data_IF_714410254076
#
_entry.id   IF_714410254076
#
_cell.length_a   1.000
_cell.length_b   1.000
_cell.length_c   1.000
_cell.angle_alpha   90.00
_cell.angle_beta   90.00
_cell.angle_gamma   90.00
#
_symmetry.space_group_name_H-M   'P 1'
#
loop_
_entity.id
_entity.type
_entity.pdbx_description
1 polymer ?
#
# COMPACT_ATOMS: atom_id res chain seq x y z
N UNK A 1 8.20 0.19 8.59
CA UNK A 1 7.26 0.61 7.49
C UNK A 1 5.81 0.26 8.40
N UNK A 2 4.58 0.57 7.33
CA UNK A 2 3.34 1.24 8.11
C UNK A 2 2.51 -0.15 8.07
N UNK A 3 3.19 -1.01 7.70
CA UNK A 3 2.63 -2.58 7.73
C UNK A 3 3.01 -2.98 9.47
N UNK A 4 4.11 -2.88 9.37
CA UNK A 4 4.67 -3.24 10.82
C UNK A 4 4.18 -2.58 12.11
N UNK A 5 4.24 -1.22 11.66
CA UNK A 5 3.44 -0.40 12.58
C UNK A 5 1.82 -0.70 13.01
N UNK A 6 0.91 -1.22 11.58
CA UNK A 6 0.21 -1.33 12.34
C UNK A 6 -0.26 -2.65 12.81
N UNK A 7 0.69 -3.78 13.10
CA UNK A 7 0.78 -4.59 13.39
C UNK A 7 1.20 -4.85 14.90
N UNK A 8 1.84 -3.95 15.12
CA UNK A 8 2.43 -3.29 16.60
C UNK A 8 1.79 -2.67 17.60
N UNK A 9 1.02 -1.42 16.93
CA UNK A 9 0.43 -0.74 17.55
C UNK A 9 -1.45 -0.23 17.00
N UNK A 10 -1.98 -1.54 16.43
CA UNK A 10 -3.31 -1.33 15.67
C UNK A 10 -4.01 -0.66 16.43
N UNK A 11 -4.29 -1.32 17.84
CA UNK A 11 -4.83 -0.25 19.15
C UNK A 11 -4.80 1.11 19.20
N UNK A 12 -3.56 1.90 19.41
CA UNK A 12 -3.82 3.19 19.79
C UNK A 12 -3.87 3.79 17.98
N UNK A 13 -3.26 3.27 16.97
CA UNK A 13 -3.01 3.87 15.73
C UNK A 13 -4.38 4.05 15.02
N UNK A 14 -5.71 3.28 15.26
CA UNK A 14 -7.22 2.81 15.17
C UNK A 14 -7.47 3.89 15.93
N UNK A 15 -7.64 3.94 17.42
CA UNK A 15 -7.92 5.24 17.53
C UNK A 15 -7.79 6.83 17.00
N UNK A 16 -6.51 7.03 16.76
CA UNK A 16 -5.99 7.73 16.07
C UNK A 16 -6.22 8.62 15.00
N UNK A 17 -6.62 7.19 13.77
CA UNK A 17 -7.29 7.57 12.88
C UNK A 17 -8.54 7.16 12.74
N UNK A 18 -9.27 6.96 13.87
CA UNK A 18 -10.64 6.76 13.35
C UNK A 18 -11.30 5.36 12.95
N UNK A 19 -10.52 4.11 12.79
CA UNK A 19 -10.73 3.42 12.08
C UNK A 19 -10.86 2.06 13.15
N UNK A 20 -11.59 0.91 12.93
CA UNK A 20 -11.01 -0.19 13.92
C UNK A 20 -9.94 -0.96 13.41
N UNK A 21 -9.40 -1.09 15.10
CA UNK A 21 -8.16 -1.84 15.56
C UNK A 21 -8.07 -2.99 14.48
N UNK A 22 -8.75 -3.89 14.22
CA UNK A 22 -8.91 -5.04 14.06
C UNK A 22 -8.67 -4.86 12.26
N UNK A 23 -9.14 -3.66 12.11
CA UNK A 23 -9.03 -3.57 10.19
C UNK A 23 -7.41 -3.20 9.93
N UNK A 24 -7.22 -2.18 10.83
CA UNK A 24 -5.31 -1.96 11.14
C UNK A 24 -4.89 -3.06 11.11
N UNK A 25 -4.60 -4.34 12.09
CA UNK A 25 -4.10 -5.20 12.20
C UNK A 25 -4.18 -6.12 10.98
N UNK A 26 -5.42 -6.52 10.04
CA UNK A 26 -5.24 -7.28 9.16
C UNK A 26 -4.85 -6.26 8.17
N UNK A 27 -4.73 -5.12 7.96
CA UNK A 27 -4.20 -4.18 7.00
C UNK A 27 -2.36 -4.33 6.91
N UNK A 28 -2.41 -4.35 8.79
CA UNK A 28 -0.48 -4.30 8.65
C UNK A 28 0.10 -6.26 8.49
N UNK A 29 -1.17 -6.94 8.70
CA UNK A 29 -0.51 -8.62 8.03
C UNK A 29 -0.36 -8.54 6.44
N UNK A 30 -1.19 -7.28 5.94
CA UNK A 30 -1.20 -7.96 4.26
C UNK A 30 -0.61 -6.49 3.84
N UNK A 31 0.10 -5.98 4.27
CA UNK A 31 1.31 -4.61 4.08
C UNK A 31 2.39 -5.23 4.03
N UNK A 32 3.10 -6.37 5.63
CA UNK A 32 3.91 -6.93 5.63
C UNK A 32 4.01 -8.34 4.54
N UNK A 33 3.14 -9.23 4.61
CA UNK A 33 3.06 -9.73 3.12
C UNK A 33 4.12 -9.64 2.05
N UNK A 34 2.96 -8.28 1.58
CA UNK A 34 3.25 -7.96 0.14
C UNK A 34 4.34 -7.30 -0.10
N UNK A 35 5.19 -6.55 1.00
CA UNK A 35 6.11 -6.01 1.04
C UNK A 35 7.57 -7.06 1.09
N UNK A 36 7.23 -7.94 1.81
CA UNK A 36 8.30 -9.00 1.82
C UNK A 36 8.22 -9.56 0.25
N UNK A 37 7.02 -9.81 -0.37
CA UNK A 37 7.18 -10.61 -1.79
C UNK A 37 7.38 -9.81 -2.96
N UNK A 38 7.02 -8.06 -2.25
CA UNK A 38 8.06 -6.90 -3.26
C UNK A 38 9.66 -7.36 -3.07
N UNK A 39 9.82 -7.12 -1.83
CA UNK A 39 11.50 -7.26 -1.38
C UNK A 39 11.77 -8.35 -2.14
N UNK A 40 11.40 -9.83 -1.85
CA UNK A 40 12.15 -10.98 -2.34
C UNK A 40 12.21 -10.93 -4.19
N UNK A 41 10.99 -9.96 -4.42
CA UNK A 41 11.39 -9.84 -6.26
C UNK A 41 12.30 -8.82 -6.69
N UNK A 42 12.33 -7.62 -5.92
CA UNK A 42 13.46 -7.36 -5.79
C UNK A 42 14.92 -7.20 -5.67
N UNK A 43 14.96 -8.18 -4.79
CA UNK A 43 15.98 -8.80 -4.10
C UNK A 43 16.75 -10.03 -5.69
N UNK A 44 16.00 -9.99 -6.79
CA UNK A 44 16.16 -10.61 -7.68
C UNK A 44 17.05 -10.10 -8.84
N UNK A 45 18.44 -10.49 -9.43
CA UNK A 45 19.19 -9.54 -10.25
C UNK A 45 18.38 -9.02 -11.49
N UNK A 46 17.63 -9.86 -12.23
CA UNK A 46 16.63 -9.52 -13.36
C UNK A 46 15.20 -9.73 -13.11
N UNK A 47 14.62 -8.81 -12.52
CA UNK A 47 12.82 -9.19 -12.02
C UNK A 47 12.11 -9.05 -13.06
N UNK A 48 11.41 -10.48 -13.75
CA UNK A 48 10.41 -10.49 -14.74
C UNK A 48 9.32 -9.88 -14.66
N UNK A 49 9.55 -9.17 -16.23
CA UNK A 49 8.29 -7.60 -16.88
C UNK A 49 7.32 -8.02 -16.08
N UNK A 50 6.76 -9.15 -15.94
CA UNK A 50 5.46 -9.63 -15.96
C UNK A 50 5.20 -9.46 -14.07
N UNK A 51 6.38 -9.63 -13.30
CA UNK A 51 6.03 -10.00 -12.22
C UNK A 51 6.06 -8.39 -11.67
N UNK A 52 6.51 -7.49 -12.38
CA UNK A 52 6.99 -6.09 -11.78
C UNK A 52 5.56 -5.43 -12.53
N UNK A 53 4.77 -5.72 -13.54
CA UNK A 53 4.06 -5.06 -13.89
C UNK A 53 2.50 -5.86 -12.80
N UNK A 54 2.42 -6.93 -12.24
CA UNK A 54 1.69 -7.03 -11.06
C UNK A 54 1.55 -6.79 -9.99
N UNK A 55 2.82 -6.16 -9.53
CA UNK A 55 3.17 -4.81 -8.78
C UNK A 55 2.55 -3.30 -8.72
N UNK A 56 2.89 -3.31 -10.17
CA UNK A 56 2.31 -1.98 -10.67
C UNK A 56 0.43 -2.62 -10.68
N UNK A 57 0.22 -3.16 -11.12
CA UNK A 57 -1.54 -3.46 -10.99
C UNK A 57 -1.89 -3.77 -9.41
N UNK A 58 -1.47 -4.01 -9.07
CA UNK A 58 -1.48 -4.46 -7.45
C UNK A 58 -1.78 -3.09 -6.74
N UNK A 59 -0.43 -2.00 -6.70
CA UNK A 59 -0.31 -0.49 -5.96
C UNK A 59 -1.47 0.10 -6.67
N UNK A 60 -2.00 0.17 -7.93
CA UNK A 60 -3.06 0.89 -8.79
C UNK A 60 -4.25 0.65 -8.25
N UNK A 61 -4.53 -0.80 -7.93
CA UNK A 61 -5.55 -1.49 -6.91
C UNK A 61 -5.81 -0.67 -5.60
N UNK A 62 -4.52 -1.24 -5.10
CA UNK A 62 -4.39 -0.43 -3.64
C UNK A 62 -4.93 0.86 -3.31
N UNK A 63 -4.36 1.35 -4.56
CA UNK A 63 -5.05 3.27 -4.47
C UNK A 63 -6.59 3.33 -4.81
N UNK A 64 -7.00 2.68 -5.71
CA UNK A 64 -8.47 2.90 -6.04
C UNK A 64 -9.00 2.30 -4.34
N UNK A 65 -9.07 1.29 -4.08
CA UNK A 65 -9.31 0.90 -3.06
C UNK A 65 -9.50 1.55 -1.62
N UNK A 66 -7.98 2.39 -1.43
CA UNK A 66 -7.43 3.30 0.08
C UNK A 66 -8.47 4.76 -0.48
N UNK A 67 -8.78 4.71 -2.01
CA UNK A 67 -9.31 6.11 -1.84
C UNK A 67 -11.25 5.73 -1.78
N UNK A 68 -11.59 4.85 -2.39
CA UNK A 68 -13.20 4.21 -2.09
C UNK A 68 -13.49 3.85 -1.00
N UNK A 69 -12.25 3.68 0.16
CA UNK A 69 -12.87 3.26 1.22
C UNK A 69 -12.36 4.33 2.41
N UNK A 70 -12.32 5.27 1.87
CA UNK A 70 -12.74 7.07 3.07
C UNK A 70 -13.95 7.34 3.31
N UNK A 71 -14.89 7.43 2.21
CA UNK A 71 -16.11 7.55 2.21
C UNK A 71 -16.88 6.16 3.01
N UNK A 72 -16.72 4.67 3.34
CA UNK A 72 -16.91 4.25 3.53
C UNK A 72 -16.88 3.90 5.35
N UNK A 73 -15.43 4.11 5.39
CA UNK A 73 -15.60 4.09 6.59
C UNK A 73 -15.49 5.24 7.49
N UNK A 74 -15.30 6.49 7.09
CA UNK A 74 -15.87 7.43 7.84
C UNK A 74 -14.37 7.75 8.84
N UNK A 75 -13.70 7.88 8.47
CA UNK A 75 -12.43 7.85 9.42
C UNK A 75 -12.52 9.32 10.37
N UNK A 76 -11.66 9.08 11.52
CA UNK A 76 -11.36 10.61 12.01
C UNK A 76 -10.44 11.55 11.08
N UNK A 77 -10.42 12.56 11.21
CA UNK A 77 -9.72 13.82 10.61
C UNK A 77 -8.34 13.63 10.44
N UNK A 78 -7.29 12.72 11.43
CA UNK A 78 -6.13 12.37 11.33
C UNK A 78 -6.08 11.56 10.09
N UNK A 79 -7.28 10.61 10.14
CA UNK A 79 -7.45 9.31 9.05
C UNK A 79 -7.94 9.92 7.45
N UNK A 80 -8.48 10.98 7.87
CA UNK A 80 -8.86 11.31 6.31
C UNK A 80 -7.86 12.17 5.92
N UNK A 81 -6.82 12.80 6.38
CA UNK A 81 -5.80 13.21 5.71
C UNK A 81 -4.80 11.81 5.18
N UNK A 82 -4.63 11.11 6.47
CA UNK A 82 -3.83 9.90 6.28
C UNK A 82 -4.15 8.85 5.19
N UNK A 83 -5.01 8.11 4.74
CA UNK A 83 -5.21 6.97 4.24
C UNK A 83 -5.29 7.82 2.23
N UNK A 84 -6.00 9.07 1.77
CA UNK A 84 -4.78 9.84 1.11
C UNK A 84 -4.02 9.90 0.56
N UNK A 85 -3.17 10.19 1.60
CA UNK A 85 -1.76 10.46 1.54
C UNK A 85 -1.05 9.40 1.59
N UNK A 86 -1.10 8.02 1.78
CA UNK A 86 -0.40 6.87 1.50
C UNK A 86 -0.51 6.33 0.04
N UNK A 87 -1.95 6.56 0.09
CA UNK A 87 -2.61 5.88 -1.18
C UNK A 87 -1.72 7.19 -2.56
N UNK A 88 -1.60 8.78 -2.32
CA UNK A 88 -0.52 9.14 -3.01
C UNK A 88 0.68 8.91 -3.23
N UNK A 89 1.13 8.42 -2.30
CA UNK A 89 2.62 8.02 -2.17
C UNK A 89 3.06 6.50 -2.68
N UNK A 90 2.21 5.35 -2.55
CA UNK A 90 1.80 4.61 -3.56
C UNK A 90 1.48 4.76 -5.03
N UNK A 91 0.89 5.64 -5.56
CA UNK A 91 0.48 5.72 -6.88
C UNK A 91 1.94 6.45 -7.44
N UNK A 92 2.44 7.42 -7.11
CA UNK A 92 3.47 7.47 -7.65
C UNK A 92 4.79 6.62 -7.61
N UNK A 93 5.16 5.89 -6.42
CA UNK A 93 5.57 4.56 -6.76
C UNK A 93 5.63 3.32 -7.76
N UNK A 94 4.10 3.25 -8.27
CA UNK A 94 3.33 2.13 -9.18
C UNK A 94 3.52 3.40 -10.56
N UNK A 95 3.66 4.69 -10.45
CA UNK A 95 3.78 5.28 -11.75
C UNK A 95 5.31 5.47 -12.49
N UNK A 96 6.32 5.33 -11.05
CA UNK A 96 7.90 5.50 -11.52
C UNK A 96 8.24 4.22 -12.00
N UNK A 97 7.95 2.99 -11.48
CA UNK A 97 7.61 1.51 -11.68
C UNK A 97 7.17 1.37 -13.36
N UNK A 98 5.93 1.87 -13.50
CA UNK A 98 5.34 2.11 -14.82
C UNK A 98 6.45 2.16 -15.72
N UNK A 99 6.65 3.72 -15.46
CA UNK A 99 7.73 4.66 -16.02
C UNK A 99 9.17 3.74 -16.69
N UNK A 100 9.36 3.33 -15.27
CA UNK A 100 10.71 2.47 -15.88
C UNK A 100 10.57 0.94 -16.90
N UNK A 101 9.64 0.56 -16.13
CA UNK A 101 9.09 -1.16 -16.87
C UNK A 101 9.22 -0.54 -18.65
N UNK A 102 8.03 0.42 -19.25
CA UNK A 102 7.85 0.86 -20.49
C UNK A 102 9.34 1.54 -21.27
N UNK A 103 10.35 1.90 -20.45
CA UNK A 103 11.53 1.99 -21.03
C UNK A 103 12.77 1.19 -21.06
N UNK A 104 12.24 -0.34 -20.62
CA UNK A 104 13.22 -1.52 -20.68
C UNK A 104 12.30 -2.37 -21.78
N UNK A 105 10.86 -2.44 -22.12
CA UNK A 105 10.40 -3.04 -22.80
C UNK A 105 10.54 -2.44 -24.53
N UNK A 106 10.79 -1.48 -24.58
CA UNK A 106 11.35 -0.51 -25.71
C UNK A 106 12.85 -0.76 -26.48
#
# INVERSE_FOLDING_TARGET
>A
GNGVGYLAASAPLGRLLGVASALLLGVGVFLVLYGAAVGLLAARPRPGSGAVAAVIGANALWVLVSLAAVPVLAPGVAGMVWIPLQAAVVAGFAALQYGALRSVRR
#
